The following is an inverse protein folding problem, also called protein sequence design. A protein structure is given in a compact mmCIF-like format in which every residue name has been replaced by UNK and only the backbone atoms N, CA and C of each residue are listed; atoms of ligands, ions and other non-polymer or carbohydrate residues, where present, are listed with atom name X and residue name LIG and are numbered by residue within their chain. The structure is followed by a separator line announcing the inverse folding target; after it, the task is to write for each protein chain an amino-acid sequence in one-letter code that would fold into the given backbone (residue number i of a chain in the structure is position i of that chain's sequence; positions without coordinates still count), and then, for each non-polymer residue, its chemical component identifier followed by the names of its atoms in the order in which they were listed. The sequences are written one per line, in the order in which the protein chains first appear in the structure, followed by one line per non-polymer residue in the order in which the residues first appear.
data_IF_892109281109
#
_entry.id   IF_892109281109
#
_cell.length_a   1.000
_cell.length_b   1.000
_cell.length_c   1.000
_cell.angle_alpha   90.00
_cell.angle_beta   90.00
_cell.angle_gamma   90.00
#
_symmetry.space_group_name_H-M   'P 1'
#
loop_
_entity.id
_entity.type
_entity.pdbx_description
1 polymer ?
#
# COMPACT_ATOMS: atom_id res chain seq x y z
N UNK A 1 -13.54 2.93 4.97
CA UNK A 1 -14.39 2.47 4.21
C UNK A 1 -14.76 0.97 4.75
N UNK A 2 -14.29 0.59 5.25
CA UNK A 2 -14.16 -1.27 5.63
C UNK A 2 -15.91 -0.89 6.47
N UNK A 3 -15.44 -0.02 7.61
CA UNK A 3 -16.48 -0.04 8.51
C UNK A 3 -17.81 -0.24 7.84
N UNK A 4 -17.95 0.83 7.12
CA UNK A 4 -19.63 0.98 6.57
C UNK A 4 -20.01 -0.43 5.59
N UNK A 5 -19.11 -1.45 5.07
CA UNK A 5 -19.13 -2.28 4.14
C UNK A 5 -19.05 -3.63 4.61
N UNK A 6 -18.64 -3.91 5.81
CA UNK A 6 -18.18 -4.37 6.75
C UNK A 6 -19.08 -4.96 8.25
N UNK A 7 -19.28 -3.89 8.68
CA UNK A 7 -20.02 -3.48 9.90
C UNK A 7 -19.08 -3.35 11.23
N UNK A 8 -17.98 -2.79 11.05
CA UNK A 8 -16.98 -2.99 11.83
C UNK A 8 -16.75 -1.92 12.78
N UNK A 9 -16.68 -1.47 14.28
CA UNK A 9 -16.81 -0.36 14.54
C UNK A 9 -15.91 0.76 14.70
N UNK A 10 -16.54 1.82 13.97
CA UNK A 10 -15.46 2.73 14.01
C UNK A 10 -14.42 3.36 15.05
N UNK A 11 -13.28 3.26 15.57
CA UNK A 11 -12.95 3.77 15.99
C UNK A 11 -12.66 4.84 15.96
N UNK A 12 -12.87 5.78 17.13
CA UNK A 12 -12.74 7.53 17.08
C UNK A 12 -11.17 8.14 16.70
N UNK A 13 -10.57 7.11 16.80
CA UNK A 13 -9.17 7.36 16.33
C UNK A 13 -8.31 7.11 14.77
N UNK A 14 -9.00 6.07 14.38
CA UNK A 14 -8.65 5.84 13.15
C UNK A 14 -9.39 7.15 12.04
N UNK A 15 -10.67 7.31 12.58
CA UNK A 15 -10.71 9.02 11.78
C UNK A 15 -9.96 10.12 12.02
N UNK A 16 -9.77 10.09 13.68
CA UNK A 16 -9.11 11.31 13.74
C UNK A 16 -7.51 11.04 12.93
N UNK A 17 -6.69 9.82 13.52
CA UNK A 17 -5.44 9.75 12.12
C UNK A 17 -5.60 9.97 10.77
N UNK A 18 -6.61 9.74 10.10
CA UNK A 18 -6.94 9.72 8.83
C UNK A 18 -7.66 11.23 8.64
N UNK A 19 -8.15 12.04 9.13
CA UNK A 19 -7.98 13.51 9.17
C UNK A 19 -6.59 14.29 9.16
N UNK A 20 -5.89 13.68 10.16
CA UNK A 20 -4.65 14.51 10.47
C UNK A 20 -3.93 14.41 9.57
N UNK A 21 -3.47 13.08 8.42
CA UNK A 21 -3.09 12.75 7.48
C UNK A 21 -2.81 13.62 6.07
N UNK A 22 -4.53 13.28 6.22
CA UNK A 22 -5.18 14.10 4.92
C UNK A 22 -4.56 15.51 4.89
N UNK A 23 -4.62 16.13 6.29
CA UNK A 23 -4.19 17.04 6.49
C UNK A 23 -2.51 17.73 6.34
N UNK A 24 -2.06 16.41 6.95
CA UNK A 24 -0.17 16.96 6.44
C UNK A 24 0.12 16.82 5.03
N UNK A 25 -0.74 15.91 4.16
CA UNK A 25 -0.95 16.14 2.91
C UNK A 25 -1.15 17.37 2.37
N UNK A 26 -2.14 17.34 2.80
CA UNK A 26 -2.33 18.80 1.88
C UNK A 26 -1.39 19.96 1.98
N UNK A 27 -1.22 19.95 3.47
CA UNK A 27 0.21 20.95 3.90
C UNK A 27 1.55 20.64 3.00
N UNK A 28 1.42 19.27 2.54
CA UNK A 28 3.16 19.33 1.70
C UNK A 28 3.31 19.73 0.43
N UNK A 29 1.60 20.46 -0.45
CA UNK A 29 1.31 20.63 -1.91
C UNK A 29 1.64 22.41 -1.10
N UNK A 30 2.55 22.42 -2.09
CA UNK A 30 3.13 24.40 -1.77
C UNK A 30 2.78 25.13 -2.78
N UNK A 31 1.86 24.90 -3.94
CA UNK A 31 1.13 25.71 -4.52
C UNK A 31 -0.44 24.70 -5.28
N UNK A 32 -1.36 24.85 -5.47
CA UNK A 32 -2.26 24.39 -5.53
C UNK A 32 -2.62 24.68 -7.42
N UNK A 33 -0.93 24.73 -7.82
CA UNK A 33 -0.74 24.77 -9.33
C UNK A 33 -0.80 23.41 -9.64
N UNK A 34 -1.65 23.02 -10.82
CA UNK A 34 -1.19 21.76 -11.34
C UNK A 34 -0.90 21.70 -12.53
N UNK A 35 0.48 22.71 -13.08
CA UNK A 35 1.68 22.91 -13.43
C UNK A 35 2.58 22.57 -12.77
N UNK A 36 3.21 22.24 -11.50
CA UNK A 36 3.98 21.69 -10.54
C UNK A 36 3.73 19.79 -10.40
N UNK A 37 4.97 19.49 -10.54
CA UNK A 37 5.11 17.81 -11.47
C UNK A 37 4.76 17.35 -9.96
N UNK A 38 5.41 18.39 -8.73
CA UNK A 38 5.10 17.72 -7.35
C UNK A 38 3.42 17.45 -7.06
N UNK A 39 2.68 18.69 -7.55
CA UNK A 39 1.40 18.74 -6.65
C UNK A 39 0.93 17.73 -7.64
N UNK A 40 1.19 17.25 -9.29
CA UNK A 40 0.00 16.39 -9.64
C UNK A 40 0.69 14.95 -9.09
N UNK A 41 2.24 14.67 -8.52
CA UNK A 41 2.26 13.52 -8.51
C UNK A 41 1.95 13.05 -6.91
N UNK A 42 1.62 14.34 -5.87
CA UNK A 42 0.63 14.24 -4.66
C UNK A 42 -0.77 13.71 -4.93
N UNK A 43 -1.47 14.17 -6.11
CA UNK A 43 -2.79 14.07 -6.41
C UNK A 43 -2.96 12.35 -6.86
N UNK A 44 -1.67 11.85 -8.06
CA UNK A 44 -1.76 10.28 -8.61
C UNK A 44 -1.71 9.78 -7.17
N UNK A 45 -0.90 9.79 -6.26
CA UNK A 45 -0.42 9.36 -5.63
C UNK A 45 -1.65 9.02 -4.06
N UNK A 46 -2.69 9.77 -4.31
CA UNK A 46 -3.45 10.12 -2.82
C UNK A 46 -4.62 9.28 -3.77
N UNK A 47 -4.80 9.42 -5.33
CA UNK A 47 -6.02 8.60 -5.98
C UNK A 47 -5.59 7.33 -6.01
N UNK A 48 -3.78 7.06 -6.11
CA UNK A 48 -3.63 5.48 -6.29
C UNK A 48 -4.06 4.84 -4.94
N UNK A 49 -3.93 5.35 -3.83
CA UNK A 49 -4.21 4.87 -2.67
C UNK A 49 -5.63 4.46 -2.04
N UNK A 50 -6.32 5.75 -2.81
CA UNK A 50 -7.91 5.53 -2.20
C UNK A 50 -8.46 4.25 -3.18
N UNK A 51 -7.97 4.03 -4.85
CA UNK A 51 -8.54 2.98 -5.56
C UNK A 51 -7.65 1.62 -5.08
N UNK A 52 -6.38 1.61 -4.26
CA UNK A 52 -6.25 0.57 -3.80
C UNK A 52 -6.85 0.13 -2.46
N UNK A 53 -7.01 1.07 -1.86
CA UNK A 53 -8.42 0.86 -0.85
C UNK A 53 -9.40 0.24 -1.08
N UNK A 54 -10.24 0.35 -1.90
CA UNK A 54 -11.20 0.01 -2.58
C UNK A 54 -10.82 -1.08 -3.21
N UNK A 55 -9.94 -1.41 -3.74
CA UNK A 55 -9.79 -2.99 -4.49
C UNK A 55 -9.49 -3.94 -3.10
N UNK A 56 -8.86 -3.60 -2.19
CA UNK A 56 -8.92 -4.41 -0.93
C UNK A 56 -10.05 -4.77 -0.67
N UNK A 57 -11.04 -3.79 -0.15
CA UNK A 57 -12.46 -3.95 -0.14
C UNK A 57 -12.54 -4.93 -0.63
N UNK A 58 -13.08 -4.81 -2.19
CA UNK A 58 -13.82 -5.40 -2.80
C UNK A 58 -13.10 -6.98 -2.52
N UNK A 59 -11.48 -7.08 -3.06
CA UNK A 59 -10.70 -8.25 -2.66
C UNK A 59 -11.10 -9.08 -1.54
N UNK A 60 -11.52 -8.46 -0.46
CA UNK A 60 -12.10 -8.86 0.89
C UNK A 60 -13.50 -9.43 0.94
N UNK A 61 -14.19 -8.98 -0.13
CA UNK A 61 -15.54 -9.29 -0.26
C UNK A 61 -15.59 -10.36 -1.46
N UNK A 62 -14.39 -10.73 -2.22
CA UNK A 62 -14.57 -12.05 -3.35
C UNK A 62 -13.72 -13.09 -2.51
N UNK A 63 -12.59 -12.59 -1.71
CA UNK A 63 -12.19 -14.15 -1.27
C UNK A 63 -12.91 -15.10 -0.52
N UNK A 64 -13.95 -14.64 -0.29
CA UNK A 64 -14.37 -15.39 0.63
C UNK A 64 -15.90 -16.29 -0.22
N UNK A 65 -15.74 -15.61 -1.20
CA UNK A 65 -16.58 -16.41 -2.65
C UNK A 65 -15.41 -17.02 -3.33
N UNK A 66 -14.52 -17.25 -3.77
CA UNK A 66 -13.67 -17.98 -4.67
C UNK A 66 -12.51 -17.89 -4.57
N UNK A 67 -11.57 -19.24 -4.79
CA UNK A 67 -10.32 -19.17 -4.76
C UNK A 67 -9.39 -17.69 -4.96
N UNK A 68 -8.37 -17.34 -3.79
CA UNK A 68 -7.68 -16.34 -4.05
C UNK A 68 -6.96 -15.95 -5.08
N UNK A 69 -6.23 -17.37 -5.60
CA UNK A 69 -5.80 -17.53 -6.96
C UNK A 69 -5.98 -16.92 -8.12
N UNK A 70 -7.25 -17.14 -7.96
CA UNK A 70 -8.34 -16.98 -9.27
C UNK A 70 -8.51 -15.69 -9.10
N UNK A 71 -8.83 -15.27 -8.22
CA UNK A 71 -8.82 -13.65 -8.15
C UNK A 71 -7.72 -12.79 -8.40
N UNK A 72 -6.57 -12.96 -8.10
CA UNK A 72 -5.03 -12.63 -8.62
C UNK A 72 -4.90 -12.67 -9.73
N UNK A 73 -5.28 -14.16 -10.35
CA UNK A 73 -4.86 -13.78 -11.91
C UNK A 73 -5.88 -13.35 -12.49
N UNK A 74 -6.93 -12.76 -12.45
CA UNK A 74 -8.03 -11.92 -13.09
C UNK A 74 -7.59 -10.45 -13.38
N UNK A 75 -6.83 -9.99 -12.02
CA UNK A 75 -6.42 -8.78 -11.35
C UNK A 75 -5.01 -8.58 -12.78
N UNK A 76 -3.80 -9.39 -12.04
CA UNK A 76 -2.86 -9.60 -12.83
C UNK A 76 -3.16 -9.59 -14.84
N UNK A 77 -4.06 -10.72 -14.95
CA UNK A 77 -4.05 -10.93 -16.28
C UNK A 77 -5.14 -9.13 -16.59
N UNK A 78 -6.08 -9.00 -16.18
CA UNK A 78 -6.45 -7.77 -16.81
C UNK A 78 -5.32 -6.67 -16.30
N UNK A 79 -4.41 -6.56 -15.59
CA UNK A 79 -3.26 -5.44 -15.68
C UNK A 79 -2.16 -5.56 -16.92
N UNK A 80 -2.08 -6.47 -17.17
CA UNK A 80 -1.21 -7.30 -18.43
C UNK A 80 -1.91 -6.87 -19.70
N UNK A 81 -3.11 -6.95 -19.57
CA UNK A 81 -3.68 -6.59 -21.46
C UNK A 81 -3.75 -4.99 -20.97
N UNK A 82 -4.10 -4.41 -19.91
CA UNK A 82 -4.10 -3.06 -19.81
C UNK A 82 -2.78 -2.21 -19.93
N UNK A 83 -1.83 -2.90 -19.89
CA UNK A 83 -0.33 -2.39 -20.39
C UNK A 83 0.24 -2.48 -21.36
N UNK A 84 -0.41 -3.93 -22.19
CA UNK A 84 0.43 -4.39 -23.13
C UNK A 84 0.44 -3.25 -24.37
N UNK A 85 -0.67 -2.71 -24.73
CA UNK A 85 -0.59 -1.34 -25.83
C UNK A 85 0.35 -0.24 -25.26
N UNK A 86 0.92 -0.21 -24.00
CA UNK A 86 1.69 0.88 -23.41
C UNK A 86 3.49 0.17 -24.11
N UNK A 87 3.31 -0.93 -23.51
CA UNK A 87 4.50 -1.94 -24.06
C UNK A 87 5.25 -1.69 -25.73
N UNK A 88 3.87 -2.18 -26.23
CA UNK A 88 3.92 -1.92 -27.98
C UNK A 88 3.88 -1.10 -28.61
N UNK A 89 3.60 0.08 -28.35
CA UNK A 89 4.04 1.78 -28.64
C UNK A 89 5.23 2.30 -28.22
N UNK A 90 6.20 1.82 -26.82
CA UNK A 90 7.14 2.50 -27.05
C UNK A 90 8.58 1.44 -27.33
N UNK A 91 8.26 0.69 -27.98
CA UNK A 91 9.12 -0.58 -29.05
C UNK A 91 10.63 -0.84 -28.17
N UNK A 92 10.08 -0.67 -26.63
CA UNK A 92 11.71 -0.64 -25.98
C UNK A 92 11.93 -2.67 -26.10
N UNK A 93 13.32 -3.09 -26.90
CA UNK A 93 13.35 -4.44 -26.19
C UNK A 93 14.31 -4.87 -24.98
N UNK A 94 13.80 -5.21 -23.97
CA UNK A 94 14.07 -5.79 -23.10
C UNK A 94 15.49 -6.35 -22.90
N UNK A 95 16.47 -6.59 -22.36
CA UNK A 95 17.65 -7.55 -22.73
C UNK A 95 17.90 -9.21 -22.44
N UNK A 96 18.34 -9.55 -22.48
CA UNK A 96 18.55 -10.89 -21.37
C UNK A 96 18.21 -10.48 -20.13
N UNK A 97 19.13 -9.98 -19.23
CA UNK A 97 18.88 -9.60 -18.07
C UNK A 97 18.07 -8.94 -17.67
N UNK A 98 17.56 -7.55 -17.87
CA UNK A 98 16.05 -6.93 -18.29
C UNK A 98 14.87 -8.68 -17.87
N UNK A 99 14.91 -9.13 -18.64
CA UNK A 99 13.77 -9.97 -18.87
C UNK A 99 14.14 -11.05 -17.78
N UNK A 100 15.16 -11.45 -17.15
CA UNK A 100 15.36 -12.23 -15.75
C UNK A 100 14.83 -10.97 -14.37
N UNK A 101 15.23 -9.87 -14.71
CA UNK A 101 14.58 -9.17 -13.66
C UNK A 101 13.30 -9.06 -13.45
N UNK A 102 13.01 -8.84 -14.92
CA UNK A 102 10.88 -8.79 -15.13
C UNK A 102 10.63 -9.99 -14.34
N UNK A 103 10.69 -11.26 -15.17
CA UNK A 103 10.57 -12.33 -14.66
C UNK A 103 10.60 -12.84 -12.73
N UNK A 104 11.57 -12.19 -12.10
CA UNK A 104 11.40 -12.51 -11.00
C UNK A 104 10.89 -11.40 -9.90
N UNK A 105 10.35 -10.19 -10.45
CA UNK A 105 9.61 -9.14 -9.83
C UNK A 105 8.40 -9.57 -10.47
N UNK A 106 7.85 -9.86 -11.35
CA UNK A 106 6.80 -10.64 -11.87
C UNK A 106 6.19 -11.39 -11.02
N UNK A 107 6.92 -12.61 -11.26
CA UNK A 107 6.35 -14.23 -10.60
C UNK A 107 6.62 -13.77 -8.77
N UNK A 108 7.42 -13.50 -8.13
CA UNK A 108 8.03 -13.13 -6.74
C UNK A 108 7.58 -12.08 -6.06
N UNK A 109 7.99 -10.78 -6.01
CA UNK A 109 7.47 -9.76 -6.04
C UNK A 109 6.05 -9.05 -6.40
N UNK A 110 5.34 -9.67 -7.19
CA UNK A 110 4.16 -9.19 -8.25
C UNK A 110 3.06 -10.09 -7.41
N UNK A 111 3.17 -11.34 -8.36
CA UNK A 111 2.02 -12.46 -8.51
C UNK A 111 2.16 -13.55 -7.08
N UNK A 112 3.16 -13.23 -6.57
CA UNK A 112 3.13 -14.48 -5.29
C UNK A 112 2.86 -13.25 -3.85
N UNK A 113 3.29 -11.75 -3.98
CA UNK A 113 2.48 -11.51 -3.22
C UNK A 113 1.05 -10.31 -3.12
N UNK A 114 0.99 -10.60 -4.54
CA UNK A 114 -0.32 -10.31 -4.86
C UNK A 114 -1.43 -11.39 -3.89
N UNK A 115 -0.88 -12.92 -4.42
CA UNK A 115 -1.38 -14.01 -4.01
C UNK A 115 -1.79 -14.10 -2.49
N UNK A 116 -0.83 -14.03 -1.81
CA UNK A 116 -0.60 -13.68 -0.27
C UNK A 116 -1.32 -12.74 0.04
N UNK A 117 -1.24 -11.68 -0.47
CA UNK A 117 -2.24 -10.38 0.23
C UNK A 117 -3.41 -10.97 0.32
N UNK A 118 -4.00 -11.30 -1.29
CA UNK A 118 -5.71 -11.87 -0.93
C UNK A 118 -5.74 -12.78 -0.26
N UNK A 119 -4.95 -13.84 -0.44
CA UNK A 119 -5.36 -14.71 0.80
C UNK A 119 -5.59 -14.29 2.24
N UNK A 120 -4.36 -13.78 2.59
CA UNK A 120 -4.32 -13.16 4.05
C UNK A 120 -5.59 -11.73 3.77
N UNK A 121 -5.92 -11.26 3.51
CA UNK A 121 -7.68 -10.73 3.58
C UNK A 121 -8.77 -11.83 4.01
N UNK A 122 -8.65 -13.28 3.55
CA UNK A 122 -9.56 -14.23 4.09
C UNK A 122 -9.34 -14.49 5.38
N UNK A 123 -7.98 -14.24 6.69
CA UNK A 123 -7.80 -14.99 7.76
C UNK A 123 -7.23 -13.06 8.58
N UNK A 124 -7.11 -12.52 7.74
CA UNK A 124 -6.95 -10.88 8.90
C UNK A 124 -8.27 -9.96 9.36
N UNK A 125 -8.52 -10.27 11.12
CA UNK A 125 -9.04 -9.51 11.55
C UNK A 125 -8.24 -8.45 11.55
N UNK A 126 -8.51 -7.56 11.45
CA UNK A 126 -8.25 -5.86 11.63
C UNK A 126 -6.70 -5.18 12.01
N UNK A 127 -6.39 -6.24 13.50
CA UNK A 127 -5.08 -6.11 13.80
C UNK A 127 -3.90 -6.45 13.54
N UNK A 128 -3.88 -7.41 12.24
CA UNK A 128 -2.80 -7.98 11.10
C UNK A 128 -2.39 -6.89 10.28
N UNK A 129 -3.62 -6.01 9.41
CA UNK A 129 -3.47 -4.91 8.67
C UNK A 129 -2.72 -4.13 8.85
N UNK A 130 -3.31 -3.31 10.44
CA UNK A 130 -2.31 -2.62 11.12
C UNK A 130 -0.95 -2.66 11.46
N UNK A 131 -0.31 -4.05 11.72
CA UNK A 131 0.75 -4.12 11.83
C UNK A 131 1.77 -4.34 10.42
N UNK A 132 1.45 -4.63 9.76
CA UNK A 132 1.98 -4.83 8.36
C UNK A 132 2.24 -3.56 7.49
N UNK A 133 0.64 -2.50 7.42
CA UNK A 133 0.85 -1.18 7.14
C UNK A 133 2.00 0.12 7.96
N UNK A 134 2.04 -0.45 9.42
CA UNK A 134 3.03 0.27 10.32
C UNK A 134 4.42 -0.37 9.95
N UNK A 135 4.62 -1.14 9.49
CA UNK A 135 5.40 -1.30 9.50
C UNK A 135 6.28 -1.34 7.77
N UNK A 136 5.32 -1.23 6.49
CA UNK A 136 5.99 -0.40 5.19
C UNK A 136 6.80 0.60 5.10
N UNK A 137 6.64 1.68 5.61
CA UNK A 137 7.80 2.91 5.76
C UNK A 137 8.93 2.39 6.82
N UNK A 138 8.98 1.80 7.81
CA UNK A 138 10.14 1.47 8.27
C UNK A 138 11.08 0.78 7.22
N UNK A 139 10.40 -0.13 6.55
CA UNK A 139 11.23 -1.35 5.34
C UNK A 139 11.76 -0.37 4.22
N UNK A 140 11.04 0.49 4.22
CA UNK A 140 11.25 1.46 2.57
C UNK A 140 12.41 2.23 3.11
N UNK A 141 12.86 2.87 4.74
CA UNK A 141 13.65 3.60 4.97
C UNK A 141 14.92 2.63 4.73
N UNK A 142 15.10 1.47 5.79
CA UNK A 142 16.00 0.38 5.39
C UNK A 142 16.62 -0.01 4.64
N UNK A 143 15.61 -0.16 3.28
CA UNK A 143 16.13 -0.95 2.16
C UNK A 143 16.12 0.43 1.08
N UNK A 144 16.00 1.79 1.74
CA UNK A 144 16.62 3.01 0.38
C UNK A 144 17.73 2.67 0.88
N UNK A 145 18.34 3.17 1.95
CA UNK A 145 20.00 3.12 2.36
C UNK A 145 20.23 1.67 2.32
N UNK A 146 20.23 0.65 2.19
CA UNK A 146 20.77 -0.51 2.15
C UNK A 146 20.61 -0.60 0.38
N UNK A 147 20.01 -0.73 -0.19
CA UNK A 147 19.96 -1.11 -1.87
C UNK A 147 20.08 0.05 -2.66
N UNK A 148 20.17 1.65 -2.43
CA UNK A 148 20.37 3.01 -2.92
C UNK A 148 21.40 3.56 -2.75
N UNK A 149 22.00 3.10 -1.45
CA UNK A 149 22.83 3.91 -0.78
C UNK A 149 22.80 5.22 0.39
N UNK A 150 21.68 5.88 -0.30
CA UNK A 150 20.88 6.84 -0.19
C UNK A 150 21.18 7.05 1.78
N UNK A 151 22.28 7.71 2.34
CA UNK A 151 22.49 7.96 3.30
C UNK A 151 20.96 8.52 3.53
N UNK A 152 20.55 8.61 4.74
CA UNK A 152 19.16 9.19 5.26
C UNK A 152 19.68 10.25 6.09
N UNK A 153 19.12 11.32 5.46
CA UNK A 153 18.98 12.65 6.05
C UNK A 153 19.05 12.87 7.66
N UNK A 154 19.26 13.28 8.56
CA UNK A 154 18.95 13.78 9.79
C UNK A 154 16.98 14.10 9.80
N UNK A 155 16.54 14.76 8.85
CA UNK A 155 15.18 14.93 8.79
C UNK A 155 14.14 14.07 8.50
N UNK A 156 14.46 12.47 7.52
CA UNK A 156 14.47 11.58 7.29
C UNK A 156 14.40 10.42 8.29
N UNK A 157 15.81 10.77 9.09
CA UNK A 157 15.83 9.94 10.31
C UNK A 157 14.42 10.02 11.56
N UNK A 158 14.66 11.70 11.42
CA UNK A 158 13.58 12.29 12.37
C UNK A 158 11.91 11.78 11.76
N UNK A 159 11.95 11.86 10.39
CA UNK A 159 10.14 11.75 9.90
C UNK A 159 9.84 9.97 10.65
N UNK A 160 11.14 8.93 9.89
CA UNK A 160 10.64 7.64 10.80
C UNK A 160 10.55 7.36 11.96
N UNK A 161 10.95 7.82 12.99
CA UNK A 161 11.13 8.21 14.45
C UNK A 161 9.94 8.51 14.73
N UNK A 162 8.89 9.67 14.38
CA UNK A 162 7.63 9.81 13.97
C UNK A 162 6.88 9.00 13.19
N UNK A 163 7.23 8.51 13.05
CA UNK A 163 6.30 7.18 11.73
C UNK A 163 6.24 6.14 12.44
N UNK A 164 7.57 5.66 12.82
CA UNK A 164 7.04 4.18 13.84
C UNK A 164 6.58 4.65 15.28
N UNK A 165 6.91 5.83 15.96
CA UNK A 165 5.72 6.52 17.16
C UNK A 165 4.49 6.49 17.00
N UNK A 166 3.88 7.34 15.88
CA UNK A 166 2.49 6.95 15.16
C UNK A 166 1.99 5.57 14.83
N UNK A 167 3.02 4.94 14.37
CA UNK A 167 2.70 3.36 14.22
C UNK A 167 2.49 2.42 15.29
N UNK A 168 3.17 2.66 16.75
CA UNK A 168 3.21 1.97 17.19
C UNK A 168 2.52 2.73 18.43
N UNK A 169 1.98 3.44 18.62
CA UNK A 169 1.05 4.42 19.68
C UNK A 169 -0.39 3.52 19.84
N UNK A 170 -1.21 2.89 18.34
CA UNK A 170 -2.34 2.94 18.03
C UNK A 170 -1.55 1.04 18.38
N UNK A 171 -0.67 0.93 18.03
CA UNK A 171 -0.36 -0.56 18.80
C UNK A 171 -0.62 -1.75 20.04
N UNK A 172 0.18 -0.34 20.74
CA UNK A 172 0.18 -0.09 21.84
C UNK A 172 -1.42 -0.59 22.77
N UNK A 173 -2.04 0.22 22.38
CA UNK A 173 -3.76 0.67 22.88
C UNK A 173 -4.76 -0.19 22.32
N UNK A 174 -4.45 -0.69 21.33
CA UNK A 174 -5.18 -1.81 20.66
C UNK A 174 -4.90 -3.52 21.07
N UNK A 175 -3.18 -3.51 22.09
CA UNK A 175 -3.20 -4.55 22.54
C UNK A 175 -3.90 -4.43 24.02
N UNK A 176 -4.60 -3.44 24.32
CA UNK A 176 -5.13 -3.61 25.14
C UNK A 176 -6.83 -3.81 25.47
N UNK A 177 -7.79 -3.69 24.26
CA UNK A 177 -8.99 -3.74 24.17
C UNK A 177 -9.44 -5.32 24.21
N UNK A 178 -9.89 -5.91 25.27
CA UNK A 178 -10.51 -6.99 25.36
C UNK A 178 -10.43 -8.49 24.92
N UNK A 179 -10.29 -9.32 25.75
CA UNK A 179 -10.72 -10.58 25.48
C UNK A 179 -11.94 -11.00 24.47
N UNK A 180 -12.21 -11.47 23.85
CA UNK A 180 -14.02 -11.89 23.34
C UNK A 180 -13.93 -13.58 23.95
N UNK A 181 -14.71 -13.08 25.42
CA UNK A 181 -15.47 -14.25 25.57
C UNK A 181 -16.75 -14.05 24.34
#
# INVERSE_FOLDING_TARGET
MEPFLFGEKLEKSDVAVSIIVAAGLAMLVPSFDFSNNVTQGIFWGVLSGFTFAVLSVLNRMHVNKHPFLTITLYQLGFATLFNLPFVILDGVLPSARDILLLLVLGTICTALAHALFIGSLKHIKARSASITTGLEPVYGIIFSFLLMGEVPSLRTLLGGLVILGVVFLPMIRSGQSRPVQ
#
